data_IF_935832366045
#
_entry.id   IF_935832366045
#
_cell.length_a   1.000
_cell.length_b   1.000
_cell.length_c   1.000
_cell.angle_alpha   90.00
_cell.angle_beta   90.00
_cell.angle_gamma   90.00
#
_symmetry.space_group_name_H-M   'P 1'
#
loop_
_entity.id
_entity.type
_entity.pdbx_description
1 polymer ?
#
# COMPACT_ATOMS: atom_id res chain seq x y z
N UNK A 1 -8.40 7.51 -0.35
CA UNK A 1 -7.26 7.04 -1.33
C UNK A 1 -6.16 7.28 -1.20
N UNK A 2 -5.03 6.31 -1.04
CA UNK A 2 -3.70 6.41 -0.52
C UNK A 2 -2.64 6.79 -1.36
N UNK A 3 -1.49 7.63 -0.60
CA UNK A 3 -0.03 7.24 -1.56
C UNK A 3 0.38 5.76 -1.30
N UNK A 4 1.63 5.81 -2.60
CA UNK A 4 2.53 4.23 -2.09
C UNK A 4 3.45 4.85 -1.34
N UNK A 5 4.68 4.03 -0.96
CA UNK A 5 5.48 4.00 0.05
C UNK A 5 6.83 3.35 -0.78
N UNK A 6 7.88 4.49 -0.72
CA UNK A 6 9.06 3.59 -1.66
C UNK A 6 10.07 3.62 -0.68
N UNK A 7 10.97 2.79 -0.48
CA UNK A 7 12.37 2.46 0.16
C UNK A 7 13.37 3.42 -0.23
N UNK A 8 13.97 3.91 0.69
CA UNK A 8 15.15 4.73 -0.02
C UNK A 8 16.06 3.80 -1.19
N UNK A 9 16.38 2.50 -0.70
CA UNK A 9 17.06 1.42 -1.32
C UNK A 9 16.53 1.35 -2.29
N UNK A 10 15.34 1.11 -2.69
CA UNK A 10 14.97 0.62 -3.97
C UNK A 10 14.64 1.65 -5.11
N UNK A 11 14.81 3.27 -4.29
CA UNK A 11 14.67 4.51 -5.76
C UNK A 11 15.46 3.88 -6.83
N UNK A 12 16.63 3.93 -6.59
CA UNK A 12 17.54 3.59 -8.15
C UNK A 12 16.98 2.87 -8.80
N UNK A 13 16.57 1.64 -8.30
CA UNK A 13 16.22 0.30 -8.85
C UNK A 13 14.76 0.84 -9.75
N UNK A 14 14.14 1.48 -9.09
CA UNK A 14 12.90 2.25 -9.62
C UNK A 14 12.68 3.40 -10.72
N UNK A 15 13.75 3.63 -10.57
CA UNK A 15 14.61 5.01 -11.51
C UNK A 15 14.60 4.37 -12.86
N UNK A 16 15.62 3.38 -12.70
CA UNK A 16 16.02 2.64 -13.40
C UNK A 16 14.99 2.27 -14.74
N UNK A 17 14.40 1.07 -13.67
CA UNK A 17 12.77 0.43 -14.67
C UNK A 17 12.15 1.52 -15.16
N UNK A 18 12.02 2.79 -14.67
CA UNK A 18 11.29 3.69 -15.77
C UNK A 18 12.15 4.35 -16.36
N UNK A 19 13.13 4.15 -16.63
CA UNK A 19 14.42 4.69 -17.60
C UNK A 19 15.01 6.50 -17.58
N UNK A 20 14.77 6.72 -16.18
CA UNK A 20 15.28 8.11 -15.71
C UNK A 20 16.03 8.18 -15.07
N UNK A 21 16.57 9.64 -14.63
CA UNK A 21 17.74 9.68 -13.63
C UNK A 21 16.82 9.21 -12.27
N UNK A 22 18.07 8.92 -11.05
CA UNK A 22 17.24 9.42 -9.84
C UNK A 22 16.66 10.61 -9.31
N UNK A 23 17.34 11.83 -9.60
CA UNK A 23 17.19 13.35 -9.25
C UNK A 23 15.87 13.12 -9.80
N UNK A 24 15.20 13.02 -11.50
CA UNK A 24 14.13 12.90 -12.12
C UNK A 24 12.55 12.36 -11.37
N UNK A 25 12.85 10.57 -10.75
CA UNK A 25 12.15 10.37 -10.38
C UNK A 25 12.16 10.87 -8.39
N UNK A 26 12.77 10.92 -8.24
CA UNK A 26 12.26 11.88 -6.82
C UNK A 26 11.43 13.41 -7.06
N UNK A 27 12.12 13.97 -8.06
CA UNK A 27 11.47 14.96 -8.08
C UNK A 27 9.77 15.70 -8.72
N UNK A 28 9.56 13.82 -9.65
CA UNK A 28 8.25 13.58 -9.93
C UNK A 28 7.26 13.01 -9.07
N UNK A 29 8.03 11.97 -9.01
CA UNK A 29 6.89 11.20 -7.69
C UNK A 29 7.32 11.32 -6.41
N UNK A 30 8.02 12.07 -5.73
CA UNK A 30 8.36 11.80 -4.32
C UNK A 30 8.29 13.07 -3.46
N UNK A 31 7.68 12.83 -2.40
CA UNK A 31 8.24 13.78 -1.50
C UNK A 31 8.91 13.52 -0.42
N UNK A 32 10.40 14.66 -0.15
CA UNK A 32 10.68 14.16 0.64
C UNK A 32 10.40 14.54 1.92
N UNK A 33 9.84 13.58 2.71
CA UNK A 33 9.45 13.50 4.33
C UNK A 33 10.12 12.20 4.65
N UNK A 34 11.45 12.22 4.62
CA UNK A 34 11.96 11.30 4.90
C UNK A 34 12.75 10.99 6.46
N UNK A 35 11.69 11.28 7.27
CA UNK A 35 11.86 11.09 8.77
C UNK A 35 12.02 9.06 9.41
N UNK A 36 11.62 8.51 8.45
CA UNK A 36 11.90 6.73 8.63
C UNK A 36 12.48 6.37 7.30
N UNK A 37 13.14 6.61 6.53
CA UNK A 37 13.95 5.86 5.53
C UNK A 37 12.64 5.87 4.27
N UNK A 38 11.84 5.57 4.37
CA UNK A 38 10.75 5.55 3.24
C UNK A 38 10.36 6.91 2.75
N UNK A 39 9.92 7.02 1.42
CA UNK A 39 9.39 8.12 0.51
C UNK A 39 8.16 7.95 0.19
N UNK A 40 7.10 8.66 0.14
CA UNK A 40 5.80 9.01 -0.16
C UNK A 40 5.66 9.32 -1.17
N UNK A 41 4.93 8.78 -2.28
CA UNK A 41 4.20 9.22 -3.24
C UNK A 41 3.84 10.52 -3.49
N UNK A 42 3.95 11.84 -3.85
CA UNK A 42 3.49 13.09 -4.04
C UNK A 42 1.78 13.17 -4.26
N UNK A 43 1.30 12.44 -4.89
CA UNK A 43 0.13 12.53 -5.34
C UNK A 43 -0.99 11.28 -4.42
N UNK A 44 -2.80 11.55 -4.13
CA UNK A 44 -3.32 10.28 -4.25
C UNK A 44 -4.04 10.61 -5.37
N UNK A 45 -4.54 9.27 -5.77
CA UNK A 45 -4.02 7.66 -5.84
C UNK A 45 -2.91 7.54 -5.96
N UNK A 46 -1.84 6.71 -5.51
CA UNK A 46 -0.49 6.26 -5.66
C UNK A 46 -0.17 7.01 -7.16
N UNK A 47 1.05 7.78 -7.49
CA UNK A 47 0.97 7.87 -8.90
C UNK A 47 2.11 6.86 -9.37
N UNK A 48 2.02 5.94 -9.09
CA UNK A 48 1.97 4.46 -9.90
C UNK A 48 1.26 3.61 -10.11
N UNK A 49 -0.23 3.82 -9.68
CA UNK A 49 -1.64 2.97 -9.92
C UNK A 49 -2.05 3.59 -11.13
N UNK A 50 -2.07 3.08 -12.61
CA UNK A 50 -2.72 2.93 -13.58
C UNK A 50 -3.74 2.95 -13.56
N UNK A 51 -5.25 3.09 -14.09
CA UNK A 51 -6.55 3.41 -14.21
C UNK A 51 -6.96 1.93 -14.59
N UNK A 52 -6.21 0.96 -14.98
CA UNK A 52 -6.32 -0.63 -14.97
C UNK A 52 -6.10 -1.47 -13.69
N UNK A 53 -5.90 -1.22 -12.68
CA UNK A 53 -5.65 -1.38 -11.81
C UNK A 53 -3.85 -1.63 -11.75
N UNK A 54 -3.29 -1.71 -12.52
CA UNK A 54 -1.59 -2.29 -12.86
C UNK A 54 -0.68 -1.11 -12.29
N UNK A 55 0.34 -1.71 -11.48
CA UNK A 55 1.08 -0.44 -11.39
C UNK A 55 2.72 -0.22 -12.13
N UNK A 56 2.83 0.94 -12.18
CA UNK A 56 3.44 1.31 -13.79
C UNK A 56 4.79 0.74 -13.12
N UNK A 57 5.78 0.25 -11.83
CA UNK A 57 6.69 -0.04 -11.50
C UNK A 57 6.87 -1.58 -11.55
N UNK A 58 5.27 -2.66 -12.33
CA UNK A 58 5.60 -3.85 -12.82
C UNK A 58 6.10 -4.55 -11.51
N UNK A 59 7.15 -5.46 -11.60
CA UNK A 59 7.71 -6.03 -10.69
C UNK A 59 8.65 -5.73 -9.34
N UNK A 60 9.06 -4.53 -9.89
CA UNK A 60 9.59 -3.33 -9.05
C UNK A 60 8.75 -3.26 -7.61
N UNK A 61 7.87 -3.48 -7.99
CA UNK A 61 6.47 -2.62 -6.72
C UNK A 61 6.98 -2.74 -5.60
N UNK A 62 6.93 -2.18 -3.85
CA UNK A 62 7.66 -2.34 -3.32
C UNK A 62 7.04 -3.62 -2.40
N UNK A 63 7.71 -4.39 -1.51
CA UNK A 63 6.86 -5.68 -0.82
C UNK A 63 5.77 -5.22 -0.07
N UNK A 64 6.17 -4.08 0.76
CA UNK A 64 5.09 -2.98 1.19
C UNK A 64 3.66 -3.45 0.49
N UNK A 65 3.67 -3.17 -0.46
CA UNK A 65 2.78 -2.59 -1.54
C UNK A 65 1.97 -4.23 -2.44
N UNK A 66 3.31 -4.75 -2.40
CA UNK A 66 2.50 -6.23 -2.87
C UNK A 66 2.02 -6.77 -1.60
N UNK A 67 2.25 -6.73 -0.57
CA UNK A 67 1.70 -7.59 0.50
C UNK A 67 0.10 -6.49 1.11
N UNK A 68 0.36 -5.33 0.59
CA UNK A 68 -1.55 -4.58 0.70
C UNK A 68 -2.09 -5.35 0.50
N UNK A 69 -3.35 -5.90 0.48
CA UNK A 69 -3.78 -4.98 2.29
C UNK A 69 -3.27 -5.32 3.60
N UNK A 70 -2.32 -6.38 3.42
CA UNK A 70 -1.51 -6.97 4.77
C UNK A 70 -2.32 -7.59 5.34
N UNK A 71 -3.72 -8.70 4.82
CA UNK A 71 -4.38 -9.42 5.69
C UNK A 71 -3.72 -10.63 6.39
N UNK A 72 -2.83 -11.10 5.80
CA UNK A 72 -1.90 -12.22 6.25
C UNK A 72 -0.46 -11.48 6.60
N UNK A 73 -0.77 -11.26 8.45
CA UNK A 73 0.61 -11.16 9.01
C UNK A 73 0.80 -12.02 10.54
N UNK A 74 1.84 -12.15 10.54
CA UNK A 74 2.02 -13.23 11.94
C UNK A 74 1.57 -11.81 13.36
N UNK A 75 1.81 -10.81 13.30
CA UNK A 75 1.49 -10.14 14.53
C UNK A 75 0.51 -9.37 14.44
N UNK A 76 -0.88 -10.06 13.45
CA UNK A 76 -1.91 -9.30 13.02
C UNK A 76 -2.52 -8.54 14.54
N UNK A 77 -2.58 -8.79 15.44
CA UNK A 77 -3.11 -8.42 16.68
C UNK A 77 -2.52 -6.93 17.06
N UNK A 78 -1.54 -6.55 16.71
CA UNK A 78 -0.55 -5.59 16.88
C UNK A 78 -1.43 -4.71 15.39
N UNK A 79 -2.04 -4.93 14.87
CA UNK A 79 -2.77 -4.13 13.33
C UNK A 79 -4.00 -3.65 13.50
N UNK A 80 -5.03 -4.29 14.31
CA UNK A 80 -6.15 -4.73 14.19
C UNK A 80 -7.09 -3.50 13.40
N UNK A 81 -6.33 -2.01 14.01
CA UNK A 81 -7.11 -0.73 13.23
C UNK A 81 -6.95 -0.80 11.90
N UNK A 82 -5.71 -1.30 11.78
CA UNK A 82 -5.60 -0.92 9.91
C UNK A 82 -6.26 -1.24 9.32
N UNK A 83 -6.91 -2.80 9.87
CA UNK A 83 -7.76 -4.06 8.37
C UNK A 83 -9.28 -3.21 8.72
N UNK A 84 -9.42 -2.57 9.65
CA UNK A 84 -10.73 -1.72 9.53
C UNK A 84 -10.84 0.01 8.18
N UNK A 85 -9.37 -0.06 8.31
CA UNK A 85 -9.10 1.32 7.23
C UNK A 85 -9.30 0.38 6.12
N UNK A 86 -8.38 -0.79 5.84
CA UNK A 86 -8.43 -1.64 4.84
C UNK A 86 -10.00 -1.99 4.11
N UNK A 87 -10.76 -2.07 5.16
CA UNK A 87 -12.51 -2.47 4.30
C UNK A 87 -12.94 -1.33 4.39
N UNK A 88 -12.24 -0.01 4.72
CA UNK A 88 -13.03 1.31 3.66
C UNK A 88 -13.49 1.18 2.33
N UNK A 89 -11.96 0.70 1.89
CA UNK A 89 -11.54 0.94 0.19
C UNK A 89 -11.57 -0.30 -0.02
N UNK A 90 -11.18 -1.33 0.54
CA UNK A 90 -11.09 -2.79 -0.62
C UNK A 90 -12.37 -3.61 0.08
N UNK A 91 -12.87 -3.68 -1.15
CA UNK A 91 -14.41 -4.98 -0.96
C UNK A 91 -13.79 -6.39 -0.15
N UNK A 92 -12.47 -7.23 -1.19
CA UNK A 92 -11.99 -7.96 -0.40
C UNK A 92 -11.96 -8.38 1.18
N UNK A 93 -11.60 -7.24 1.51
CA UNK A 93 -11.46 -6.81 2.82
C UNK A 93 -12.40 -6.94 3.59
N UNK A 94 -13.29 -5.77 3.26
CA UNK A 94 -15.23 -6.27 3.65
C UNK A 94 -15.47 -7.44 4.13
N UNK A 95 -15.65 -8.09 2.58
CA UNK A 95 -16.10 -9.66 2.87
C UNK A 95 -15.46 -10.72 3.69
N UNK A 96 -14.55 -10.51 3.85
CA UNK A 96 -13.53 -10.88 4.79
C UNK A 96 -13.57 -11.02 6.32
N UNK A 97 -13.84 -9.80 6.53
CA UNK A 97 -14.25 -9.26 8.05
C UNK A 97 -16.00 -9.65 8.10
N UNK A 98 -17.03 -9.88 7.20
CA UNK A 98 -18.01 -10.40 7.27
C UNK A 98 -18.42 -11.77 7.60
N UNK A 99 -17.79 -12.38 7.00
CA UNK A 99 -17.21 -14.34 6.98
C UNK A 99 -16.77 -14.48 8.25
N UNK A 100 -15.69 -13.41 8.87
CA UNK A 100 -15.15 -13.78 10.22
C UNK A 100 -16.04 -13.12 11.26
N UNK A 101 -17.13 -12.62 10.90
CA UNK A 101 -18.58 -12.52 12.05
C UNK A 101 -19.28 -13.57 12.09
N UNK A 102 -19.55 -14.43 10.97
CA UNK A 102 -20.61 -15.15 10.99
C UNK A 102 -19.65 -16.75 11.61
N UNK A 103 -17.98 -16.81 11.38
CA UNK A 103 -16.98 -17.86 12.39
C UNK A 103 -17.23 -18.01 13.68
N UNK A 104 -17.20 -16.60 14.08
CA UNK A 104 -17.16 -16.38 15.28
C UNK A 104 -18.04 -16.50 15.90
N UNK A 105 -19.10 -16.64 15.73
CA UNK A 105 -20.40 -15.95 15.79
C UNK A 105 -20.89 -14.48 16.54
N UNK A 106 -20.43 -13.55 15.63
CA UNK A 106 -20.72 -12.16 16.21
C UNK A 106 -21.79 -11.94 16.33
N UNK A 107 -22.43 -11.50 17.70
CA UNK A 107 -23.91 -11.25 17.29
C UNK A 107 -24.11 -9.41 17.49
N UNK A 108 -24.72 -8.98 16.82
CA UNK A 108 -24.90 -7.22 17.19
C UNK A 108 -25.95 -7.40 18.32
N UNK A 109 -25.31 -6.41 19.52
CA UNK A 109 -25.87 -6.04 20.46
C UNK A 109 -27.14 -5.46 20.04
N UNK A 110 -28.30 -5.36 20.07
CA UNK A 110 -28.70 -4.51 20.05
C UNK A 110 -29.70 -3.34 20.54
#
# INVERSE_FOLDING_TARGET
>A
MYHGSVPAEDIQRDAEYLHMSREDFMSLYLDVTAESGEYSTRHKPCDFLKEDGNCLLGDCKPESCKKYPHTDQPDRMGSLYSIIDFAEVCPVVYEMLERLKEIYGFRRRR
#
